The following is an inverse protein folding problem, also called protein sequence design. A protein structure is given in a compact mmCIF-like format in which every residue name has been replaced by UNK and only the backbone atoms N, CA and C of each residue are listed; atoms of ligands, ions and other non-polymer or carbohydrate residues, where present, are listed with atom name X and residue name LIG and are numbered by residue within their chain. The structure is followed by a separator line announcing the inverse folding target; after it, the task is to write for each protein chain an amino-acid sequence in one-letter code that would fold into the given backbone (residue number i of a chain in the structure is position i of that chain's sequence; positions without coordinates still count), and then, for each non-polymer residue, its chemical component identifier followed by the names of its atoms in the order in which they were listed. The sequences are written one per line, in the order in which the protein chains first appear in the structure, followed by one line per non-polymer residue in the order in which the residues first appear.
data_IF_300256227088
#
_entry.id   IF_300256227088
#
_cell.length_a   1.000
_cell.length_b   1.000
_cell.length_c   1.000
_cell.angle_alpha   90.00
_cell.angle_beta   90.00
_cell.angle_gamma   90.00
#
_symmetry.space_group_name_H-M   'P 1'
#
loop_
_entity.id
_entity.type
_entity.pdbx_description
1 polymer ?
#
# COMPACT_ATOMS: atom_id res chain seq x y z
N UNK A 1 -0.95 21.22 -15.42
CA UNK A 1 -0.30 20.61 -14.20
C UNK A 1 -0.25 18.80 -15.22
N UNK A 2 0.39 18.73 -16.06
CA UNK A 2 1.10 17.72 -16.75
C UNK A 2 1.35 16.19 -16.09
N UNK A 3 0.47 15.05 -15.97
CA UNK A 3 1.09 13.97 -15.60
C UNK A 3 1.65 13.42 -16.16
N UNK A 4 2.83 12.86 -15.68
CA UNK A 4 3.64 12.18 -16.04
C UNK A 4 3.03 10.54 -16.26
N UNK A 5 3.70 9.54 -16.77
CA UNK A 5 2.99 8.48 -16.99
C UNK A 5 3.44 7.23 -15.94
N UNK A 6 4.77 7.85 -15.28
CA UNK A 6 5.24 7.95 -14.09
C UNK A 6 4.01 8.06 -13.00
N UNK A 7 4.09 9.14 -12.25
CA UNK A 7 2.91 9.88 -11.56
C UNK A 7 1.68 8.77 -11.42
N UNK A 8 1.30 9.01 -13.09
CA UNK A 8 -0.34 8.24 -12.94
C UNK A 8 -0.28 6.94 -12.45
N UNK A 9 0.96 6.06 -13.09
CA UNK A 9 0.78 4.79 -12.48
C UNK A 9 1.55 4.71 -10.93
N UNK A 10 2.21 5.27 -10.22
CA UNK A 10 2.16 5.32 -8.74
C UNK A 10 1.07 5.44 -8.43
N UNK A 11 0.44 6.56 -8.62
CA UNK A 11 -1.32 7.03 -8.11
C UNK A 11 -2.18 6.00 -8.40
N UNK A 12 -2.21 5.26 -9.06
CA UNK A 12 -2.84 3.88 -9.47
C UNK A 12 -2.79 3.10 -8.48
N UNK A 13 -1.76 2.58 -8.46
CA UNK A 13 -1.16 1.42 -7.72
C UNK A 13 -0.95 2.23 -6.38
N UNK A 14 -0.80 3.00 -5.62
CA UNK A 14 -0.87 3.14 -3.80
C UNK A 14 -2.38 3.56 -3.74
N UNK A 15 -2.99 4.33 -4.77
CA UNK A 15 -4.26 5.26 -3.88
C UNK A 15 -5.52 4.54 -5.21
N UNK A 16 -5.65 4.30 -6.31
CA UNK A 16 -6.90 4.21 -7.40
C UNK A 16 -7.16 3.14 -7.55
N UNK A 17 -6.72 1.62 -7.49
CA UNK A 17 -6.47 0.54 -7.30
C UNK A 17 -7.85 0.02 -6.21
N UNK A 18 -8.59 -0.38 -7.23
CA UNK A 18 -9.97 -1.31 -6.22
C UNK A 18 -9.59 -1.96 -5.03
N UNK A 19 -8.59 -3.27 -5.26
CA UNK A 19 -8.34 -4.00 -4.68
C UNK A 19 -7.37 -3.43 -3.48
N UNK A 20 -7.06 -2.30 -2.86
CA UNK A 20 -6.70 -1.66 -1.96
C UNK A 20 -7.57 -1.37 -1.01
N UNK A 21 -7.05 -2.91 0.19
CA UNK A 21 -7.92 -2.57 1.35
C UNK A 21 -7.25 -1.23 2.35
N UNK A 22 -8.42 0.04 2.56
CA UNK A 22 -8.25 0.84 3.68
C UNK A 22 -8.87 1.15 4.35
N UNK A 23 -8.16 1.54 6.00
CA UNK A 23 -8.29 1.27 7.36
C UNK A 23 -7.90 1.03 7.47
N UNK A 24 -7.60 0.73 9.38
CA UNK A 24 -6.72 0.18 10.16
C UNK A 24 -6.43 -1.51 9.75
N UNK A 25 -5.01 -1.77 10.17
CA UNK A 25 -4.80 -3.35 10.19
C UNK A 25 -5.40 -4.28 11.09
N UNK A 26 -6.06 -5.50 10.93
CA UNK A 26 -6.21 -6.49 11.62
C UNK A 26 -5.05 -6.50 12.82
N UNK A 27 -5.39 -7.49 13.50
CA UNK A 27 -4.27 -7.41 14.73
C UNK A 27 -3.48 -7.98 14.61
N UNK A 28 -3.73 -9.94 13.53
CA UNK A 28 -3.38 -10.06 12.55
C UNK A 28 -2.50 -9.49 11.51
N UNK A 29 -2.93 -8.94 10.72
CA UNK A 29 -1.94 -8.13 9.95
C UNK A 29 -0.52 -7.09 10.51
N UNK A 30 -1.66 -7.09 11.46
CA UNK A 30 -0.07 -5.96 12.40
C UNK A 30 0.62 -6.87 12.79
N UNK A 31 0.74 -8.01 13.17
CA UNK A 31 1.75 -8.76 13.87
C UNK A 31 2.83 -9.36 12.79
N UNK A 32 1.67 -9.98 11.73
CA UNK A 32 2.58 -10.22 10.24
C UNK A 32 3.19 -9.30 9.72
N UNK A 33 3.22 -7.81 9.54
CA UNK A 33 4.03 -6.35 9.27
C UNK A 33 5.15 -6.99 10.65
N UNK A 34 4.76 -6.69 11.65
CA UNK A 34 6.09 -7.05 12.67
C UNK A 34 7.05 -7.63 12.25
N UNK A 35 6.67 -8.85 12.50
CA UNK A 35 7.27 -10.17 12.45
C UNK A 35 8.26 -10.32 10.86
N UNK A 36 7.39 -9.59 9.98
CA UNK A 36 8.66 -9.34 8.37
C UNK A 36 9.06 -8.87 8.89
N UNK A 37 9.22 -7.24 9.32
CA UNK A 37 9.90 -6.46 9.66
C UNK A 37 11.21 -6.81 10.44
N UNK A 38 11.11 -7.39 11.31
CA UNK A 38 12.25 -8.18 12.31
C UNK A 38 12.85 -9.14 11.66
N UNK A 39 12.53 -9.54 9.97
CA UNK A 39 13.53 -10.36 9.33
C UNK A 39 14.39 -9.53 8.50
N UNK A 40 14.17 -7.91 8.51
CA UNK A 40 14.99 -7.38 7.28
C UNK A 40 16.47 -6.74 8.81
#
# INVERSE_FOLDING_TARGET
LLRCGKSCRLRWTNYLRPDIKRGKFSLQEEQTIIQLHALL
#
